data_IF_132166722610
#
_entry.id   IF_132166722610
#
_cell.length_a   1.000
_cell.length_b   1.000
_cell.length_c   1.000
_cell.angle_alpha   90.00
_cell.angle_beta   90.00
_cell.angle_gamma   90.00
#
_symmetry.space_group_name_H-M   'P 1'
#
loop_
_entity.id
_entity.type
_entity.pdbx_description
1 polymer ?
#
# COMPACT_ATOMS: atom_id res chain seq x y z
N UNK A 1 -13.45 2.18 -10.14
CA UNK A 1 -13.15 3.81 -9.46
C UNK A 1 -12.09 3.93 -8.67
N UNK A 2 -10.85 3.67 -9.24
CA UNK A 2 -9.71 3.31 -8.20
C UNK A 2 -9.34 5.17 -7.83
N UNK A 3 -9.43 5.14 -6.85
CA UNK A 3 -9.73 6.40 -5.85
C UNK A 3 -8.82 6.47 -4.45
N UNK A 4 -8.05 5.79 -4.18
CA UNK A 4 -7.41 5.70 -2.90
C UNK A 4 -6.18 5.75 -2.15
N UNK A 5 -5.31 6.07 -3.55
CA UNK A 5 -3.84 6.56 -3.42
C UNK A 5 -3.46 7.73 -3.09
N UNK A 6 -4.47 8.63 -2.71
CA UNK A 6 -4.48 9.69 -2.52
C UNK A 6 -4.32 10.08 -0.87
N UNK A 7 -5.18 9.13 -0.33
CA UNK A 7 -5.17 9.20 1.44
C UNK A 7 -3.91 8.70 1.84
N UNK A 8 -2.73 8.16 1.40
CA UNK A 8 -1.42 8.00 1.92
C UNK A 8 -0.82 9.00 2.40
N UNK A 9 -0.55 8.59 3.88
CA UNK A 9 0.28 9.67 4.81
C UNK A 9 1.29 8.48 5.55
N UNK A 10 2.32 9.12 5.69
CA UNK A 10 3.41 8.91 6.66
C UNK A 10 3.56 8.32 7.65
N UNK A 11 3.70 7.23 8.70
CA UNK A 11 2.97 6.50 9.56
C UNK A 11 1.74 6.20 10.00
N UNK A 12 0.88 6.18 8.56
CA UNK A 12 -0.14 5.31 8.76
C UNK A 12 -0.36 4.04 8.42
N UNK A 13 -0.77 3.24 8.66
CA UNK A 13 -1.23 1.72 8.08
C UNK A 13 -2.81 1.35 7.26
N UNK A 14 -2.06 0.93 6.19
CA UNK A 14 -3.34 0.65 4.98
C UNK A 14 -3.07 -1.42 5.00
N UNK A 15 -4.42 -1.57 4.47
CA UNK A 15 -4.49 -3.11 3.89
C UNK A 15 -4.55 -2.78 2.70
N UNK A 16 -4.25 -3.68 1.97
CA UNK A 16 -4.10 -3.54 -0.06
C UNK A 16 -4.54 -5.13 -0.21
N UNK A 17 -5.97 -5.07 -1.00
CA UNK A 17 -6.48 -6.11 -1.36
C UNK A 17 -5.69 -6.74 -2.48
N UNK A 18 -4.99 -7.66 -3.07
CA UNK A 18 -5.00 -8.15 -4.69
C UNK A 18 -5.24 -8.87 -4.71
N UNK A 19 -6.23 -9.83 -6.02
CA UNK A 19 -5.93 -11.20 -5.91
C UNK A 19 -6.20 -11.98 -5.04
N UNK A 20 -6.88 -11.27 -3.98
CA UNK A 20 -7.33 -12.37 -3.00
C UNK A 20 -6.38 -12.53 -1.65
N UNK A 21 -5.28 -12.15 -2.16
CA UNK A 21 -4.03 -12.05 -0.58
C UNK A 21 -3.99 -10.27 -0.43
N UNK A 22 -4.10 -10.39 0.88
CA UNK A 22 -3.93 -8.92 2.12
C UNK A 22 -3.02 -8.70 2.19
N UNK A 23 -2.64 -7.66 1.69
CA UNK A 23 -1.25 -7.06 2.37
C UNK A 23 -1.15 -6.02 3.62
N UNK A 24 -1.13 -6.30 4.16
CA UNK A 24 -1.16 -4.99 5.11
C UNK A 24 0.46 -4.29 5.37
N UNK A 25 0.59 -3.02 5.54
CA UNK A 25 1.53 -2.04 5.49
C UNK A 25 1.43 -0.99 6.26
N UNK A 26 2.65 -0.38 6.90
CA UNK A 26 2.56 1.04 7.19
C UNK A 26 3.37 2.22 6.44
N UNK A 27 3.11 2.83 5.96
CA UNK A 27 3.80 4.11 5.02
C UNK A 27 5.17 4.75 5.64
N UNK A 28 6.43 4.12 5.77
CA UNK A 28 7.10 4.59 6.05
C UNK A 28 7.75 6.34 5.44
N UNK A 29 7.61 6.14 4.07
CA UNK A 29 8.28 7.32 3.78
C UNK A 29 7.35 7.68 2.33
N UNK A 30 7.07 8.64 1.94
CA UNK A 30 6.76 9.02 0.62
C UNK A 30 7.73 9.52 -0.45
N UNK A 31 8.16 9.60 -1.54
CA UNK A 31 9.09 9.66 -2.01
C UNK A 31 8.71 10.74 -3.11
N UNK A 32 9.43 11.96 -3.61
CA UNK A 32 8.68 13.14 -4.53
C UNK A 32 8.57 12.95 -5.92
N UNK A 33 9.14 12.01 -5.94
CA UNK A 33 8.32 11.01 -7.38
C UNK A 33 7.03 10.26 -7.38
N UNK A 34 6.48 10.20 -6.25
CA UNK A 34 5.12 9.82 -6.17
C UNK A 34 5.27 8.10 -5.60
N UNK A 35 6.24 7.54 -5.41
CA UNK A 35 6.49 5.99 -4.52
C UNK A 35 6.61 6.04 -3.33
N UNK A 36 6.14 5.37 -2.70
CA UNK A 36 5.92 5.04 -1.09
C UNK A 36 6.80 4.04 -0.83
N UNK A 37 7.55 4.73 0.06
CA UNK A 37 8.21 3.04 0.71
C UNK A 37 7.14 2.93 1.83
N UNK A 38 6.97 1.41 1.85
CA UNK A 38 6.13 0.88 2.69
C UNK A 38 6.70 -0.21 3.56
N UNK A 39 6.17 -0.20 4.79
CA UNK A 39 6.93 -1.76 5.68
C UNK A 39 5.63 -2.83 5.98
N UNK A 40 6.06 -4.11 5.65
CA UNK A 40 4.84 -5.38 6.19
C UNK A 40 5.01 -5.25 7.52
N UNK A 41 3.47 -5.49 8.04
CA UNK A 41 3.78 -5.43 9.46
C UNK A 41 3.52 -6.66 10.03
N UNK A 42 3.58 -7.64 9.18
CA UNK A 42 3.73 -9.27 9.23
C UNK A 42 4.92 -9.65 9.11
N UNK A 43 5.66 -9.66 7.66
CA UNK A 43 6.88 -9.69 7.59
C UNK A 43 8.07 -8.78 8.10
N UNK A 44 7.61 -7.39 8.50
CA UNK A 44 8.95 -6.50 8.55
C UNK A 44 9.87 -6.30 7.21
N UNK A 45 9.29 -6.83 6.14
CA UNK A 45 9.82 -6.59 4.67
C UNK A 45 9.55 -5.00 4.61
N UNK A 46 11.13 -4.62 4.14
CA UNK A 46 10.35 -3.09 3.42
C UNK A 46 10.30 -3.58 1.75
N UNK A 47 9.11 -2.54 1.19
CA UNK A 47 8.88 -2.82 -0.31
C UNK A 47 8.53 -1.47 -0.43
N UNK A 48 8.62 -1.49 -1.93
CA UNK A 48 7.89 0.35 -2.67
C UNK A 48 6.39 -0.08 -2.82
N UNK A 49 5.09 0.80 -2.54
CA UNK A 49 4.24 0.90 -3.70
C UNK A 49 4.14 0.72 -4.90
N UNK A 50 5.05 1.11 -5.54
CA UNK A 50 5.57 0.56 -6.89
C UNK A 50 5.61 -0.92 -7.12
N UNK A 51 5.93 -1.72 -6.49
CA UNK A 51 6.49 -2.46 -6.37
C UNK A 51 5.28 -3.24 -5.90
N UNK A 52 4.58 -3.29 -5.32
CA UNK A 52 3.27 -4.15 -4.87
C UNK A 52 2.35 -3.31 -6.26
N UNK A 53 1.96 -2.35 -6.42
CA UNK A 53 1.00 -2.03 -7.65
C UNK A 53 1.18 -2.83 -9.21
N UNK A 54 2.60 -2.65 -9.43
CA UNK A 54 3.37 -3.11 -10.84
C UNK A 54 2.31 -4.74 -11.00
N UNK A 55 2.01 -4.94 -10.07
CA UNK A 55 1.64 -6.42 -10.99
C UNK A 55 0.28 -6.30 -10.24
N UNK A 56 -0.68 -5.59 -9.71
CA UNK A 56 -1.54 -5.75 -9.25
C UNK A 56 -2.44 -4.41 -10.21
N UNK A 57 -2.43 -3.84 -11.43
CA UNK A 57 -3.11 -3.14 -12.29
C UNK A 57 -4.50 -3.85 -12.40
N UNK A 58 -5.20 -4.93 -11.60
CA UNK A 58 -6.34 -5.53 -12.13
C UNK A 58 -7.93 -4.40 -11.88
N UNK A 59 -9.04 -5.24 -12.10
CA UNK A 59 -10.19 -4.22 -11.28
C UNK A 59 -10.67 -4.30 -9.84
N UNK A 60 -10.03 -5.57 -9.42
CA UNK A 60 -9.86 -6.30 -8.27
C UNK A 60 -9.13 -5.57 -7.36
N UNK A 61 -8.84 -4.04 -7.52
CA UNK A 61 -7.66 -3.50 -6.49
C UNK A 61 -8.44 -2.77 -5.39
N UNK A 62 -7.79 -3.05 -4.34
CA UNK A 62 -8.63 -2.44 -3.25
C UNK A 62 -7.31 -1.65 -1.66
N UNK A 63 -7.62 -0.47 -1.37
CA UNK A 63 -6.65 -0.21 -0.78
C UNK A 63 -7.76 0.60 0.93
N UNK A 64 -7.48 0.28 1.66
CA UNK A 64 -8.31 0.57 2.82
C UNK A 64 -7.63 1.25 4.05
N UNK A 65 -7.86 2.00 4.90
CA UNK A 65 -7.05 2.42 5.92
C UNK A 65 -7.07 1.53 7.49
N UNK A 66 -6.27 0.47 7.87
CA UNK A 66 -6.11 0.27 8.94
C UNK A 66 -6.59 1.10 10.33
N UNK A 67 -7.72 1.14 10.43
CA UNK A 67 -7.78 1.68 12.18
C UNK A 67 -7.83 0.65 13.22
N UNK A 68 -6.82 0.87 13.31
CA UNK A 68 -5.92 -0.35 14.89
C UNK A 68 -5.97 0.59 15.79
#
# INVERSE_FOLDING_TARGET
MAKSFNNLRVGKKFTLLNFLETFEFEVIEIFENGDCRLKDINTLEYYNLFSLIQYGKGDDFDIDELNI
#
